data_IF_710050246250
#
_entry.id   IF_710050246250
#
_cell.length_a   1.000
_cell.length_b   1.000
_cell.length_c   1.000
_cell.angle_alpha   90.00
_cell.angle_beta   90.00
_cell.angle_gamma   90.00
#
_symmetry.space_group_name_H-M   'P 1'
#
loop_
_entity.id
_entity.type
_entity.pdbx_description
1 polymer ?
#
# COMPACT_ATOMS: atom_id res chain seq x y z
N UNK A 1 13.46 -26.76 1.83
CA UNK A 1 12.77 -26.79 2.80
C UNK A 1 11.76 -25.66 3.27
N UNK A 2 10.26 -26.06 3.89
CA UNK A 2 9.87 -24.39 4.07
C UNK A 2 10.18 -24.17 5.14
N UNK A 3 9.32 -23.15 5.66
CA UNK A 3 10.14 -22.59 7.42
C UNK A 3 9.40 -21.46 7.92
N UNK A 4 9.17 -21.60 9.01
CA UNK A 4 8.67 -20.29 9.64
C UNK A 4 9.18 -18.96 9.50
N UNK A 5 8.41 -17.74 9.60
CA UNK A 5 8.67 -16.72 9.62
C UNK A 5 8.40 -16.01 10.98
N UNK A 6 9.77 -15.31 11.20
CA UNK A 6 9.84 -13.83 12.28
C UNK A 6 9.42 -12.45 11.17
N UNK A 7 8.90 -11.55 11.91
CA UNK A 7 8.54 -10.44 10.80
C UNK A 7 8.58 -9.39 11.58
N UNK A 8 9.54 -8.30 10.83
CA UNK A 8 9.60 -7.29 11.46
C UNK A 8 8.18 -6.06 11.94
N UNK A 9 8.14 -5.14 13.26
CA UNK A 9 6.72 -4.36 12.99
C UNK A 9 7.44 -3.31 13.15
N UNK A 10 6.79 -2.25 12.07
CA UNK A 10 7.62 -0.93 12.17
C UNK A 10 6.31 -0.20 12.54
N UNK A 11 7.04 1.03 13.82
CA UNK A 11 6.24 1.61 14.75
C UNK A 11 5.93 2.79 14.16
N UNK A 12 5.36 3.52 12.93
CA UNK A 12 5.19 5.02 12.76
C UNK A 12 4.24 5.27 13.50
N UNK A 13 3.91 6.75 13.35
CA UNK A 13 3.19 7.24 14.47
C UNK A 13 1.75 7.31 13.86
N UNK A 14 1.38 7.21 12.80
CA UNK A 14 -0.06 6.51 12.36
C UNK A 14 -0.59 5.27 12.41
N UNK A 15 0.10 4.53 12.58
CA UNK A 15 -0.10 3.19 13.12
C UNK A 15 -1.43 2.69 14.15
N UNK A 16 -2.09 1.64 13.99
CA UNK A 16 -3.12 1.14 15.36
C UNK A 16 -2.21 0.74 16.31
N UNK A 17 -2.62 0.80 17.70
CA UNK A 17 -2.30 0.25 18.71
C UNK A 17 -3.06 -1.18 19.28
N UNK A 18 -4.00 -1.47 17.94
CA UNK A 18 -4.75 -2.87 18.70
C UNK A 18 -4.75 -4.04 17.06
N UNK A 19 -4.57 -3.74 16.45
CA UNK A 19 -5.05 -3.99 15.19
C UNK A 19 -4.26 -5.11 14.74
N UNK A 20 -2.88 -5.37 14.57
CA UNK A 20 -1.77 -5.81 14.33
C UNK A 20 -1.52 -6.30 15.49
N UNK A 21 -1.58 -6.29 16.80
CA UNK A 21 -1.15 -6.95 18.05
C UNK A 21 -2.56 -7.82 18.57
N UNK A 22 -3.95 -7.42 18.24
CA UNK A 22 -5.15 -8.39 18.82
C UNK A 22 -5.23 -9.40 17.08
N UNK A 23 -4.40 -9.28 16.26
CA UNK A 23 -4.89 -10.60 15.18
C UNK A 23 -3.54 -11.72 15.74
N UNK A 24 -2.81 -11.13 16.21
CA UNK A 24 -1.89 -11.69 15.93
C UNK A 24 -1.44 -12.38 18.19
N UNK A 25 -2.68 -12.04 18.75
CA UNK A 25 -2.48 -12.58 19.71
C UNK A 25 -1.69 -12.13 20.85
N UNK A 26 -1.17 -10.68 20.57
CA UNK A 26 -0.55 -9.83 21.82
C UNK A 26 -0.63 -9.04 22.43
N UNK A 27 -0.48 -8.87 23.53
CA UNK A 27 -1.16 -7.54 24.64
C UNK A 27 -1.57 -6.38 23.72
N UNK A 28 -2.86 -6.10 23.79
CA UNK A 28 -3.72 -5.11 23.21
C UNK A 28 -4.23 -4.27 24.19
N UNK A 29 -3.84 -3.40 24.15
CA UNK A 29 -3.33 -2.16 22.93
C UNK A 29 -2.30 -2.30 23.12
N UNK A 30 -0.90 -2.45 22.42
CA UNK A 30 -0.04 -2.28 22.28
C UNK A 30 0.80 -0.82 22.60
N UNK A 31 1.61 -0.86 23.74
CA UNK A 31 2.64 0.18 23.69
C UNK A 31 2.65 1.20 22.85
N UNK A 32 3.33 1.14 22.08
CA UNK A 32 3.66 1.68 20.66
C UNK A 32 2.49 1.62 19.24
N UNK A 33 2.39 2.80 18.50
CA UNK A 33 1.20 2.26 17.18
C UNK A 33 2.57 1.21 16.59
N UNK A 34 1.52 0.24 15.97
CA UNK A 34 2.27 -0.72 15.00
C UNK A 34 1.53 -0.45 13.65
N UNK A 35 2.06 0.14 13.03
CA UNK A 35 1.23 0.26 11.75
C UNK A 35 1.85 -0.33 10.44
N UNK A 36 2.83 -1.41 10.50
CA UNK A 36 2.72 -2.31 9.47
C UNK A 36 3.63 -3.68 10.22
N UNK A 37 3.39 -4.74 9.51
CA UNK A 37 4.04 -5.87 10.19
C UNK A 37 4.56 -6.25 8.44
N UNK A 38 5.84 -6.70 8.18
CA UNK A 38 6.83 -6.73 6.80
C UNK A 38 7.05 -8.12 7.15
N UNK A 39 6.70 -8.90 5.42
CA UNK A 39 6.70 -10.16 4.82
C UNK A 39 7.55 -10.56 3.94
N UNK A 40 9.05 -10.50 4.30
CA UNK A 40 9.66 -10.60 2.79
C UNK A 40 11.36 -10.42 2.91
N UNK A 41 11.87 -9.75 1.60
CA UNK A 41 13.57 -9.90 2.05
C UNK A 41 13.74 -8.20 2.17
N UNK A 42 12.79 -7.25 2.27
CA UNK A 42 13.34 -5.74 2.36
C UNK A 42 14.21 -5.41 3.06
N UNK A 43 15.49 -4.69 2.23
CA UNK A 43 16.80 -4.32 2.73
C UNK A 43 16.40 -3.37 4.19
N UNK A 44 15.14 -2.81 4.47
CA UNK A 44 15.12 -1.98 5.55
C UNK A 44 14.36 -2.85 6.70
N UNK A 45 14.19 -3.89 6.47
CA UNK A 45 13.57 -4.71 7.36
C UNK A 45 13.49 -5.99 6.73
N UNK A 46 14.39 -7.16 6.95
CA UNK A 46 13.94 -8.43 6.34
C UNK A 46 13.14 -9.36 7.45
N UNK A 47 12.65 -10.13 6.75
CA UNK A 47 12.14 -11.42 7.88
C UNK A 47 13.59 -12.50 8.27
N UNK A 48 12.82 -12.76 9.35
CA UNK A 48 13.65 -14.15 9.78
C UNK A 48 13.41 -15.84 8.98
N UNK A 49 13.69 -16.43 9.01
CA UNK A 49 13.00 -17.58 8.64
C UNK A 49 13.82 -18.96 9.41
N UNK A 50 13.25 -19.78 10.00
CA UNK A 50 14.21 -20.85 10.69
C UNK A 50 13.92 -21.96 9.77
N UNK A 51 14.74 -22.19 9.86
CA UNK A 51 15.92 -23.33 9.33
C UNK A 51 16.51 -24.51 10.21
N UNK A 52 16.49 -25.73 9.99
CA UNK A 52 17.00 -26.74 11.13
C UNK A 52 17.25 -26.57 12.57
N UNK A 53 16.41 -25.89 12.65
CA UNK A 53 16.01 -25.19 14.26
C UNK A 53 16.73 -24.05 14.56
N UNK A 54 17.40 -22.98 13.60
CA UNK A 54 17.97 -21.63 13.38
C UNK A 54 16.89 -21.03 13.29
N UNK A 55 16.98 -19.48 13.47
CA UNK A 55 16.97 -18.52 12.88
C UNK A 55 17.63 -17.87 11.95
N UNK A 56 17.47 -17.30 10.54
CA UNK A 56 18.37 -17.16 9.79
C UNK A 56 17.55 -15.68 8.89
N UNK A 57 18.21 -14.49 8.22
CA UNK A 57 17.43 -13.79 7.77
C UNK A 57 17.11 -14.26 6.71
N UNK A 58 15.81 -14.10 5.93
CA UNK A 58 15.54 -14.64 4.75
C UNK A 58 15.78 -14.18 3.56
N UNK A 59 16.45 -12.77 3.68
CA UNK A 59 16.82 -12.24 2.44
C UNK A 59 18.89 -13.16 2.63
N UNK A 60 19.61 -13.03 3.84
CA UNK A 60 20.43 -13.68 3.15
C UNK A 60 20.48 -15.54 3.20
N UNK A 61 19.24 -15.76 3.62
CA UNK A 61 18.96 -17.22 2.80
C UNK A 61 18.98 -17.66 1.07
N UNK A 62 17.59 -16.55 0.59
CA UNK A 62 18.02 -15.91 -0.68
C UNK A 62 18.86 -15.83 -1.07
N UNK A 63 19.99 -15.09 -0.59
CA UNK A 63 21.22 -14.77 -1.02
C UNK A 63 22.27 -15.52 -1.48
N UNK A 64 22.00 -17.19 -0.78
CA UNK A 64 23.35 -17.91 -0.77
C UNK A 64 22.58 -18.74 -1.80
N UNK A 65 21.29 -18.60 -2.24
CA UNK A 65 21.22 -20.09 -2.88
C UNK A 65 19.06 -19.37 -3.85
N UNK A 66 20.10 -17.96 -4.51
CA UNK A 66 18.85 -17.55 -5.18
C UNK A 66 17.58 -18.74 -6.01
N UNK A 67 18.72 -19.65 -6.85
CA UNK A 67 17.62 -20.17 -7.88
C UNK A 67 16.80 -21.49 -6.64
N UNK A 68 17.27 -22.13 -5.73
CA UNK A 68 16.83 -22.71 -5.03
C UNK A 68 15.56 -22.38 -3.90
N UNK A 69 16.03 -20.96 -3.45
CA UNK A 69 14.93 -19.92 -3.07
C UNK A 69 13.40 -19.45 -3.72
N UNK A 70 13.91 -18.75 -4.95
CA UNK A 70 12.97 -18.41 -5.51
C UNK A 70 12.76 -18.51 -6.72
N UNK A 71 13.46 -19.71 -7.54
CA UNK A 71 13.23 -20.26 -8.98
C UNK A 71 13.77 -19.83 -9.89
N UNK A 72 14.73 -20.38 -11.11
CA UNK A 72 14.77 -20.09 -12.37
C UNK A 72 14.69 -18.81 -13.22
N UNK A 73 12.79 -18.80 -12.96
CA UNK A 73 12.07 -17.98 -13.37
C UNK A 73 11.89 -16.90 -12.66
N UNK A 74 11.78 -16.76 -11.49
CA UNK A 74 12.38 -15.09 -11.06
C UNK A 74 13.56 -14.54 -10.57
N UNK A 75 14.39 -15.77 -10.98
CA UNK A 75 15.77 -15.04 -10.77
C UNK A 75 15.92 -14.81 -12.31
N UNK A 76 15.68 -14.97 -13.74
CA UNK A 76 16.06 -14.43 -14.29
C UNK A 76 14.67 -13.24 -14.55
N UNK A 77 13.81 -13.04 -14.26
CA UNK A 77 13.25 -11.67 -14.46
C UNK A 77 13.38 -10.85 -13.56
N UNK A 78 13.74 -10.85 -11.85
CA UNK A 78 13.54 -10.11 -10.98
C UNK A 78 14.97 -9.83 -10.09
N UNK A 79 15.97 -10.65 -10.85
CA UNK A 79 17.46 -10.86 -10.19
C UNK A 79 17.19 -11.54 -8.76
N UNK A 80 18.07 -12.12 -7.83
CA UNK A 80 18.38 -13.07 -6.77
C UNK A 80 17.51 -11.87 -5.52
N UNK A 81 16.56 -11.84 -5.97
CA UNK A 81 15.53 -11.02 -4.76
C UNK A 81 14.16 -11.76 -4.93
N UNK A 82 13.35 -11.57 -3.70
CA UNK A 82 11.63 -11.29 -3.85
C UNK A 82 11.18 -10.32 -4.49
N UNK A 83 10.53 -10.29 -5.61
CA UNK A 83 10.04 -9.25 -6.19
C UNK A 83 8.87 -8.09 -5.39
N UNK A 84 8.21 -8.34 -4.23
CA UNK A 84 7.60 -8.17 -3.31
C UNK A 84 8.06 -8.28 -2.29
N UNK A 85 7.22 -7.24 -1.50
CA UNK A 85 6.68 -7.48 -0.30
C UNK A 85 5.72 -7.54 0.45
N UNK A 86 5.31 -8.14 1.22
CA UNK A 86 3.72 -8.31 1.51
C UNK A 86 3.92 -7.30 3.10
N UNK A 87 2.94 -7.00 3.29
CA UNK A 87 2.02 -6.74 4.63
C UNK A 87 1.18 -6.93 5.11
N UNK A 88 0.89 -6.20 6.54
CA UNK A 88 0.17 -6.22 6.98
C UNK A 88 0.11 -5.03 7.79
N UNK A 89 -0.82 -3.95 7.20
CA UNK A 89 -0.62 -2.87 7.36
C UNK A 89 -2.21 -1.73 7.96
N UNK A 90 -1.92 -1.52 9.18
CA UNK A 90 -3.10 -0.82 10.09
C UNK A 90 -3.10 0.51 10.75
N UNK A 91 -4.02 0.99 9.81
CA UNK A 91 -4.13 2.58 9.65
C UNK A 91 -5.16 3.29 10.92
N UNK A 92 -4.38 4.05 11.72
CA UNK A 92 -5.48 5.17 12.51
C UNK A 92 -5.65 6.10 12.31
N UNK A 93 -3.93 6.59 11.52
CA UNK A 93 -4.19 8.05 11.01
C UNK A 93 -3.68 8.31 9.35
N UNK A 94 -4.38 9.05 8.58
CA UNK A 94 -3.94 9.31 7.51
C UNK A 94 -2.29 8.82 7.25
N UNK A 95 -1.94 8.30 5.83
CA UNK A 95 -0.61 8.41 5.49
C UNK A 95 -0.70 9.75 4.92
N UNK A 96 0.62 9.81 4.29
CA UNK A 96 0.96 11.23 3.19
C UNK A 96 -0.11 10.84 1.93
N UNK A 97 -0.14 11.59 1.25
CA UNK A 97 -0.59 11.56 -0.48
C UNK A 97 0.43 11.50 -1.17
N UNK A 98 0.50 10.44 -1.63
CA UNK A 98 1.87 9.90 -2.67
C UNK A 98 1.33 8.99 -3.85
N UNK A 99 2.53 9.27 -4.90
CA UNK A 99 2.37 9.09 -6.05
C UNK A 99 3.98 7.85 -6.61
N UNK A 100 3.73 6.63 -7.08
CA UNK A 100 4.74 5.86 -7.45
C UNK A 100 5.43 5.84 -9.09
N UNK A 101 6.90 6.16 -9.02
CA UNK A 101 7.20 6.35 -10.26
C UNK A 101 6.90 4.51 -11.71
N UNK A 102 6.74 4.59 -12.85
CA UNK A 102 6.72 3.68 -13.62
C UNK A 102 8.19 2.75 -13.48
N UNK A 103 7.92 1.25 -13.86
CA UNK A 103 9.72 1.26 -14.37
C UNK A 103 10.64 2.31 -14.58
N UNK A 104 10.55 2.17 -15.80
CA UNK A 104 11.16 3.83 -16.90
C UNK A 104 11.44 4.35 -15.78
N UNK A 105 10.36 5.02 -15.55
CA UNK A 105 11.05 6.49 -14.63
C UNK A 105 11.82 6.50 -13.48
N UNK A 106 11.58 4.54 -13.11
CA UNK A 106 12.57 4.44 -11.49
C UNK A 106 13.74 4.41 -11.90
N UNK A 107 14.28 3.59 -12.96
CA UNK A 107 15.46 3.36 -14.08
C UNK A 107 16.20 4.56 -14.27
N UNK A 108 15.28 5.56 -14.86
CA UNK A 108 15.81 7.10 -15.27
C UNK A 108 16.14 7.30 -13.69
N UNK A 109 15.52 7.57 -13.05
CA UNK A 109 15.54 8.81 -12.06
C UNK A 109 16.39 7.83 -11.09
N UNK A 110 16.86 6.64 -10.51
CA UNK A 110 17.75 5.73 -10.05
C UNK A 110 19.14 6.22 -10.40
N UNK A 111 18.93 6.28 -12.01
CA UNK A 111 20.68 6.49 -12.61
C UNK A 111 21.13 7.83 -12.47
N UNK A 112 19.62 8.84 -12.54
CA UNK A 112 20.31 10.53 -12.05
C UNK A 112 20.49 10.86 -10.33
N UNK A 113 20.20 9.33 -9.49
CA UNK A 113 20.56 9.63 -7.94
C UNK A 113 19.35 10.42 -7.64
N UNK A 114 18.48 10.41 -8.10
CA UNK A 114 16.98 11.04 -7.48
C UNK A 114 16.51 9.94 -6.94
N UNK A 115 16.30 8.66 -7.31
CA UNK A 115 15.49 7.26 -6.76
C UNK A 115 16.49 6.78 -6.08
N UNK A 116 15.89 5.85 -5.16
CA UNK A 116 16.91 5.17 -4.56
C UNK A 116 17.29 3.39 -4.41
N UNK A 117 16.55 3.11 -5.53
CA UNK A 117 16.50 1.82 -6.01
C UNK A 117 15.71 1.97 -7.72
N UNK A 118 16.09 1.23 -8.38
CA UNK A 118 15.41 1.48 -9.81
C UNK A 118 14.54 0.42 -10.33
N UNK A 119 13.62 0.29 -8.85
CA UNK A 119 12.27 -0.63 -9.06
C UNK A 119 10.90 -0.09 -9.41
N UNK A 120 9.51 -0.50 -10.17
CA UNK A 120 8.44 0.16 -9.91
C UNK A 120 8.16 -0.14 -8.24
N UNK A 121 7.20 0.66 -8.21
CA UNK A 121 6.27 0.19 -6.68
C UNK A 121 4.58 -0.08 -6.81
N UNK A 122 4.03 -0.67 -8.07
CA UNK A 122 2.98 -1.07 -8.12
C UNK A 122 2.71 -1.56 -6.45
N UNK A 123 1.20 -1.63 -6.00
CA UNK A 123 0.56 -1.83 -4.80
C UNK A 123 -0.48 -2.57 -5.09
N UNK A 124 -1.03 -3.31 -4.33
CA UNK A 124 -2.27 -3.80 -4.01
C UNK A 124 -2.73 -3.97 -1.96
N UNK A 125 -3.97 -3.37 -1.84
CA UNK A 125 -4.60 -3.17 -1.02
C UNK A 125 -5.78 -3.92 -0.52
N UNK A 126 -6.05 -5.52 -0.06
CA UNK A 126 -7.11 -5.85 0.24
C UNK A 126 -7.60 -5.42 1.92
N UNK A 127 -8.26 -5.49 2.51
CA UNK A 127 -9.32 -5.03 3.14
C UNK A 127 -9.42 -6.31 4.26
N UNK A 128 -9.09 -6.24 5.23
CA UNK A 128 -9.20 -6.80 6.78
C UNK A 128 -10.43 -6.60 6.85
N UNK A 129 -10.61 -5.38 7.30
CA UNK A 129 -11.64 -4.55 8.22
C UNK A 129 -12.08 -3.49 6.88
N UNK A 130 -12.93 -3.10 7.28
CA UNK A 130 -13.49 -1.26 6.65
C UNK A 130 -12.69 -0.66 6.59
N UNK A 131 -12.08 -0.07 5.30
CA UNK A 131 -11.09 0.11 4.92
C UNK A 131 -11.19 1.36 3.89
N UNK A 132 -10.87 2.83 4.15
CA UNK A 132 -10.96 3.89 3.13
C UNK A 132 -9.45 4.58 2.36
N UNK A 133 -9.65 4.55 1.18
CA UNK A 133 -8.59 5.09 0.73
C UNK A 133 -9.12 6.34 -0.38
N UNK A 134 -7.94 7.08 -0.75
CA UNK A 134 -8.15 7.86 -1.47
C UNK A 134 -6.89 7.76 -2.88
N UNK A 135 -7.66 7.77 -4.09
CA UNK A 135 -7.41 7.11 -5.19
C UNK A 135 -7.60 7.62 -6.40
N UNK A 136 -6.32 7.81 -7.01
CA UNK A 136 -6.51 8.73 -8.99
C UNK A 136 -7.81 9.90 -8.52
N UNK A 137 -7.64 10.27 -9.74
CA UNK A 137 -8.57 11.76 -9.75
C UNK A 137 -9.88 12.06 -9.77
N UNK A 138 -10.60 12.54 -9.76
CA UNK A 138 -12.01 12.89 -10.06
C UNK A 138 -12.03 13.63 -11.70
N UNK A 139 -13.45 12.99 -12.06
CA UNK A 139 -13.38 14.29 -13.44
C UNK A 139 -13.03 15.80 -12.76
N UNK A 140 -12.31 16.37 -13.91
CA UNK A 140 -12.04 18.03 -13.44
C UNK A 140 -12.75 18.66 -13.32
N UNK A 141 -13.93 18.96 -13.73
CA UNK A 141 -15.33 18.83 -13.82
C UNK A 141 -15.97 19.21 -12.37
N UNK A 142 -15.84 17.82 -11.96
CA UNK A 142 -16.69 17.39 -10.61
C UNK A 142 -15.80 18.12 -9.41
N UNK A 143 -14.50 17.88 -9.81
CA UNK A 143 -13.53 18.40 -8.73
C UNK A 143 -13.86 19.97 -8.62
N UNK A 144 -13.66 20.50 -9.65
CA UNK A 144 -13.55 22.34 -9.83
C UNK A 144 -15.59 22.81 -9.58
N UNK A 145 -16.39 21.90 -9.26
CA UNK A 145 -17.77 22.16 -8.50
C UNK A 145 -17.42 21.79 -7.25
N UNK A 146 -17.25 20.87 -6.69
CA UNK A 146 -16.91 20.68 -5.35
C UNK A 146 -16.19 21.67 -4.46
N UNK A 147 -15.14 22.21 -5.39
CA UNK A 147 -14.05 22.60 -4.65
C UNK A 147 -14.35 24.64 -4.48
N UNK A 148 -15.02 24.80 -5.65
CA UNK A 148 -15.75 25.85 -6.15
C UNK A 148 -16.60 26.10 -5.23
N UNK A 149 -17.42 25.13 -4.71
CA UNK A 149 -18.50 25.33 -4.07
C UNK A 149 -18.49 25.52 -2.52
N UNK A 150 -16.97 25.45 -2.25
CA UNK A 150 -16.78 26.20 -0.58
C UNK A 150 -16.68 27.85 -0.41
N UNK A 151 -17.42 27.98 -2.01
CA UNK A 151 -17.24 29.67 -1.69
C UNK A 151 -16.17 30.65 -1.75
N UNK A 152 -14.85 30.21 -1.45
CA UNK A 152 -13.65 30.54 -1.35
C UNK A 152 -13.25 31.44 -2.20
N UNK A 153 -12.85 32.50 -2.13
CA UNK A 153 -12.08 32.95 -3.82
C UNK A 153 -10.95 32.53 -4.02
N UNK A 154 -9.48 32.26 -2.29
CA UNK A 154 -8.73 32.12 -2.61
C UNK A 154 -8.42 30.37 -3.11
N UNK A 155 -9.15 29.92 -3.41
CA UNK A 155 -9.26 28.54 -3.85
C UNK A 155 -9.03 28.42 -5.46
N UNK A 156 -9.53 30.09 -5.92
CA UNK A 156 -9.32 30.22 -7.52
C UNK A 156 -8.26 29.83 -8.00
N UNK A 157 -7.29 29.75 -7.75
CA UNK A 157 -6.03 29.48 -8.63
C UNK A 157 -5.64 27.68 -8.78
N UNK A 158 -6.41 27.26 -8.15
CA UNK A 158 -6.76 25.75 -8.14
C UNK A 158 -7.95 25.43 -8.21
N UNK A 159 -9.01 25.80 -8.50
CA UNK A 159 -10.19 25.73 -9.24
C UNK A 159 -10.52 26.17 -10.77
N UNK A 160 -9.65 27.30 -10.93
CA UNK A 160 -9.45 27.67 -12.73
C UNK A 160 -9.06 26.53 -13.49
N UNK A 161 -8.11 26.31 -13.18
CA UNK A 161 -7.40 25.01 -14.10
C UNK A 161 -7.72 23.51 -14.12
N UNK A 162 -9.10 23.68 -12.98
CA UNK A 162 -9.62 22.06 -12.63
C UNK A 162 -10.78 22.46 -13.91
N UNK A 163 -11.28 23.74 -13.50
CA UNK A 163 -12.50 23.73 -14.55
C UNK A 163 -12.08 23.72 -16.33
N UNK A 164 -10.60 24.15 -16.12
CA UNK A 164 -10.65 24.16 -17.82
C UNK A 164 -9.65 22.76 -18.40
N UNK A 165 -9.98 21.86 -17.20
CA UNK A 165 -9.55 20.66 -17.56
C UNK A 165 -7.60 20.49 -17.13
N UNK A 166 -7.32 20.67 -16.60
CA UNK A 166 -5.52 20.72 -16.40
C UNK A 166 -5.43 20.33 -14.79
N UNK A 167 -5.78 19.57 -14.74
CA UNK A 167 -5.38 18.68 -13.03
C UNK A 167 -3.88 18.77 -12.95
N UNK A 168 -2.56 18.96 -13.73
CA UNK A 168 -1.49 18.77 -13.35
C UNK A 168 -1.12 20.57 -13.07
N UNK A 169 -1.76 21.59 -13.86
CA UNK A 169 -1.64 22.84 -13.29
C UNK A 169 -2.06 22.56 -11.82
N UNK A 170 -3.62 22.36 -11.63
CA UNK A 170 -4.33 22.36 -10.45
C UNK A 170 -3.44 21.77 -9.03
N UNK A 171 -2.71 20.53 -9.43
CA UNK A 171 -2.31 19.69 -8.86
C UNK A 171 -0.87 20.57 -7.89
N UNK A 172 -0.14 21.20 -8.80
CA UNK A 172 0.72 22.37 -8.91
C UNK A 172 0.44 23.10 -8.35
N UNK A 173 -0.31 24.21 -8.39
CA UNK A 173 -1.53 25.24 -7.19
C UNK A 173 -1.10 24.77 -5.92
N UNK A 174 -1.95 23.54 -5.59
CA UNK A 174 -2.04 22.93 -4.81
C UNK A 174 -0.54 23.09 -3.96
N UNK A 175 0.05 21.75 -4.11
CA UNK A 175 1.30 21.88 -3.60
C UNK A 175 2.41 22.94 -3.52
N UNK A 176 2.43 23.74 -4.66
CA UNK A 176 3.34 25.14 -4.35
C UNK A 176 2.51 26.59 -3.12
N UNK A 177 1.29 26.15 -3.12
CA UNK A 177 0.39 26.84 -2.22
C UNK A 177 1.56 27.80 -1.92
N UNK A 178 1.35 29.13 -1.23
CA UNK A 178 1.90 29.80 -0.91
C UNK A 178 1.74 29.61 1.15
N UNK A 179 2.96 29.84 1.94
CA UNK A 179 2.73 29.52 3.40
C UNK A 179 1.85 31.01 3.71
N UNK A 180 2.30 32.07 3.32
CA UNK A 180 1.32 33.37 4.10
C UNK A 180 0.38 33.41 3.80
N UNK A 181 -0.61 33.49 4.98
CA UNK A 181 -1.94 32.98 5.21
C UNK A 181 -2.78 31.73 4.93
N UNK A 182 -1.93 30.64 5.27
CA UNK A 182 -2.55 29.08 4.78
C UNK A 182 -3.00 28.95 5.95
N UNK A 183 -2.73 29.36 6.94
CA UNK A 183 -3.61 28.63 8.09
C UNK A 183 -4.72 29.51 8.44
N UNK A 184 -4.97 30.41 8.33
CA UNK A 184 -6.21 31.16 7.67
C UNK A 184 -7.03 30.31 7.06
N UNK A 185 -6.73 30.26 5.92
CA UNK A 185 -7.10 29.25 4.62
C UNK A 185 -7.99 28.18 4.86
N UNK A 186 -6.53 27.19 5.40
CA UNK A 186 -7.10 25.87 5.96
C UNK A 186 -8.82 26.12 7.19
N UNK A 187 -8.51 26.96 8.09
CA UNK A 187 -9.42 27.18 8.84
C UNK A 187 -11.02 27.45 8.31
N UNK A 188 -10.69 28.24 6.92
CA UNK A 188 -12.26 28.96 6.17
C UNK A 188 -12.58 27.75 5.46
N UNK A 189 -11.37 26.95 4.64
CA UNK A 189 -11.87 25.76 4.11
C UNK A 189 -12.27 24.60 5.03
N UNK A 190 -12.39 24.21 6.32
CA UNK A 190 -12.76 23.58 7.28
C UNK A 190 -13.90 23.74 7.50
N UNK A 191 -14.07 25.18 8.02
CA UNK A 191 -15.79 26.26 8.44
C UNK A 191 -16.78 25.42 7.52
N UNK A 192 -16.12 25.74 5.87
CA UNK A 192 -16.90 25.85 4.59
C UNK A 192 -17.36 24.56 4.35
N UNK A 193 -16.37 23.59 4.47
CA UNK A 193 -16.72 22.22 4.09
C UNK A 193 -17.76 21.59 5.54
N UNK A 194 -17.42 22.19 6.86
CA UNK A 194 -17.97 21.54 7.58
C UNK A 194 -19.71 21.82 7.47
N UNK A 195 -19.99 23.33 6.76
CA UNK A 195 -21.34 23.99 6.62
C UNK A 195 -22.00 23.59 5.36
N UNK A 196 -21.25 22.83 4.18
CA UNK A 196 -21.91 21.55 3.25
C UNK A 196 -22.21 20.46 3.54
N UNK A 197 -21.11 19.69 4.64
CA UNK A 197 -21.80 18.38 4.77
C UNK A 197 -21.54 17.74 3.86
N UNK A 198 -21.54 16.46 4.03
CA UNK A 198 -20.98 15.42 3.01
C UNK A 198 -20.29 14.01 3.52
N UNK A 199 -19.86 13.16 3.00
CA UNK A 199 -18.75 12.38 3.41
C UNK A 199 -17.40 12.62 3.29
N UNK A 200 -17.17 13.24 2.25
CA UNK A 200 -16.21 14.12 1.34
C UNK A 200 -15.47 15.45 2.43
N UNK A 201 -16.71 16.07 2.55
CA UNK A 201 -16.19 17.28 3.18
C UNK A 201 -15.68 17.13 4.59
N UNK A 202 -16.80 15.93 5.23
CA UNK A 202 -15.85 15.60 6.80
C UNK A 202 -14.51 15.22 7.15
N UNK A 203 -14.32 14.36 5.41
CA UNK A 203 -12.56 13.96 5.50
C UNK A 203 -11.59 15.45 5.32
N UNK A 204 -12.45 16.18 4.73
CA UNK A 204 -11.26 17.97 4.72
C UNK A 204 -11.54 18.24 6.29
N UNK A 205 -12.20 18.30 6.76
CA UNK A 205 -11.98 18.83 8.01
C UNK A 205 -11.61 18.04 9.15
N UNK A 206 -11.79 16.75 9.32
CA UNK A 206 -10.44 15.63 9.75
C UNK A 206 -9.31 15.81 8.93
N UNK A 207 -8.70 15.99 8.33
CA UNK A 207 -7.21 16.18 7.00
C UNK A 207 -6.80 17.48 7.82
N UNK A 208 -7.61 18.68 8.08
CA UNK A 208 -7.33 19.81 8.10
C UNK A 208 -7.13 19.96 10.12
N UNK A 209 -7.83 19.49 10.61
CA UNK A 209 -7.13 18.94 11.70
C UNK A 209 -6.40 18.16 12.13
N UNK A 210 -6.17 17.23 11.19
CA UNK A 210 -4.41 16.64 11.93
C UNK A 210 -3.36 17.54 10.51
N UNK A 211 -3.59 18.16 10.00
CA UNK A 211 -2.95 18.92 8.90
C UNK A 211 -2.98 20.22 9.48
N UNK A 212 -3.09 21.32 10.04
CA UNK A 212 -3.57 22.26 10.09
C UNK A 212 -2.61 23.26 9.04
N UNK A 213 -1.63 23.46 8.52
CA UNK A 213 -1.03 24.04 7.41
C UNK A 213 -0.55 23.35 6.30
N UNK A 214 -1.46 22.24 5.83
CA UNK A 214 -1.30 21.02 4.63
C UNK A 214 -2.67 21.76 3.97
N UNK A 215 -2.13 22.51 2.51
CA UNK A 215 -3.79 22.59 1.70
C UNK A 215 -3.73 21.00 1.08
N UNK A 216 -3.18 19.94 1.21
CA UNK A 216 -3.47 18.79 0.49
C UNK A 216 -4.99 18.17 1.46
N UNK A 217 -5.08 18.52 2.50
CA UNK A 217 -6.34 18.40 3.06
C UNK A 217 -7.84 18.45 2.61
N UNK A 218 -7.67 18.96 1.26
CA UNK A 218 -8.49 19.30 -0.28
C UNK A 218 -8.52 18.00 -0.77
N UNK A 219 -7.39 16.62 -0.64
CA UNK A 219 -8.01 15.89 -1.34
C UNK A 219 -8.96 15.13 -1.61
N UNK A 220 -10.01 14.40 -0.29
CA UNK A 220 -11.21 14.33 -0.84
C UNK A 220 -11.94 14.79 -2.24
N UNK A 221 -11.81 15.87 -2.00
CA UNK A 221 -13.07 16.62 -2.98
C UNK A 221 -12.33 16.68 -4.61
N UNK A 222 -10.98 16.32 -4.67
CA UNK A 222 -10.17 15.99 -5.99
C UNK A 222 -10.06 14.94 -6.64
N UNK A 223 -9.79 14.12 -4.98
CA UNK A 223 -9.40 12.66 -5.53
C UNK A 223 -10.80 11.67 -5.11
N UNK A 224 -10.88 10.49 -5.74
CA UNK A 224 -12.17 9.18 -5.91
C UNK A 224 -11.46 8.67 -4.35
N UNK A 225 -12.74 8.86 -3.42
CA UNK A 225 -12.77 7.75 -2.12
C UNK A 225 -12.94 6.84 -2.66
N UNK A 226 -12.83 5.65 -2.31
CA UNK A 226 -12.70 3.86 -2.19
C UNK A 226 -13.14 3.70 -0.38
N UNK A 227 -14.47 3.31 -0.47
CA UNK A 227 -14.72 2.34 0.75
C UNK A 227 -14.49 0.93 0.26
N UNK A 228 -13.39 0.11 0.94
CA UNK A 228 -13.61 -1.36 1.09
C UNK A 228 -13.94 -1.90 1.72
N UNK A 229 -15.05 -2.54 1.80
CA UNK A 229 -15.66 -3.78 2.36
C UNK A 229 -14.39 -4.96 2.71
N UNK A 230 -14.47 -5.91 4.17
CA UNK A 230 -13.68 -7.19 4.22
C UNK A 230 -13.28 -8.04 2.79
N UNK A 231 -12.15 -8.82 2.24
CA UNK A 231 -11.81 -8.99 0.70
C UNK A 231 -11.83 -8.21 -0.38
N UNK A 232 -12.36 -7.04 -0.05
CA UNK A 232 -12.48 -5.91 -1.62
C UNK A 232 -10.96 -5.82 -1.64
N UNK A 233 -10.74 -5.41 -2.78
CA UNK A 233 -8.97 -5.27 -2.80
C UNK A 233 -8.88 -3.52 -4.22
N UNK A 234 -8.14 -2.89 -3.93
CA UNK A 234 -7.76 -2.17 -4.84
C UNK A 234 -6.30 -1.97 -5.36
N UNK A 235 -6.16 -1.93 -6.67
CA UNK A 235 -4.44 -1.83 -7.13
C UNK A 235 -4.47 -0.49 -7.70
N UNK A 236 -2.96 0.31 -7.02
CA UNK A 236 -2.33 0.99 -7.24
C UNK A 236 -1.31 1.01 -8.45
N UNK A 237 -1.34 1.59 -9.22
CA UNK A 237 -0.44 1.22 -10.34
C UNK A 237 0.30 2.62 -10.43
N UNK A 238 1.99 2.74 -11.37
CA UNK A 238 2.42 4.02 -11.61
C UNK A 238 1.56 4.62 -11.83
N UNK A 239 1.71 6.06 -11.40
CA UNK A 239 1.09 7.84 -11.84
C UNK A 239 -0.05 7.61 -10.82
N UNK A 240 -0.67 6.84 -10.00
CA UNK A 240 -2.20 6.63 -9.49
C UNK A 240 -1.65 7.58 -7.77
N UNK A 241 -2.13 8.45 -8.04
CA UNK A 241 -1.86 9.97 -6.64
C UNK A 241 -2.75 8.63 -5.62
N UNK A 242 -2.38 9.04 -4.82
CA UNK A 242 -3.44 7.87 -3.65
C UNK A 242 -3.01 8.04 -1.69
N UNK A 243 -3.65 8.18 -1.15
CA UNK A 243 -3.64 8.07 0.22
C UNK A 243 -4.33 7.10 0.89
N UNK A 244 -3.97 6.12 1.82
CA UNK A 244 -4.60 5.47 2.62
C UNK A 244 -4.78 6.28 3.88
N UNK A 245 -6.44 6.29 4.60
CA UNK A 245 -6.87 7.25 5.59
C UNK A 245 -7.63 6.48 6.99
N UNK A 246 -7.68 5.19 6.57
CA UNK A 246 -8.03 4.21 7.88
C UNK A 246 -8.57 2.82 7.35
N UNK A 247 -7.79 2.26 8.46
CA UNK A 247 -8.22 1.24 8.32
C UNK A 247 -7.39 -0.58 8.13
N UNK A 248 -7.73 -1.69 8.44
CA UNK A 248 -6.24 -2.66 8.28
C UNK A 248 -6.59 -3.68 6.86
N UNK A 249 -5.68 -4.20 7.04
CA UNK A 249 -5.50 -4.63 5.36
C UNK A 249 -4.09 -5.85 5.22
N UNK A 250 -4.14 -6.61 4.44
CA UNK A 250 -3.33 -6.65 3.48
C UNK A 250 -2.76 -6.38 2.91
N UNK A 251 -1.23 -5.56 2.32
CA UNK A 251 -0.93 -5.30 1.40
C UNK A 251 0.13 -5.83 0.59
N UNK A 252 0.22 -5.95 -0.54
CA UNK A 252 1.44 -6.60 -1.07
C UNK A 252 1.63 -5.71 -2.31
N UNK A 253 3.28 -5.01 -2.68
CA UNK A 253 3.77 -4.19 -3.06
C UNK A 253 5.34 -4.65 -3.91
N UNK A 254 5.83 -3.99 -5.30
CA UNK A 254 6.84 -4.22 -5.83
C UNK A 254 8.15 -3.71 -4.64
N UNK A 255 8.88 -4.46 -4.10
CA UNK A 255 10.34 -4.24 -3.44
C UNK A 255 10.65 -3.16 -3.64
N UNK A 256 10.17 -1.86 -3.60
CA UNK A 256 10.98 -1.01 -3.82
C UNK A 256 10.54 0.25 -2.60
N UNK A 257 11.10 1.45 -2.24
CA UNK A 257 11.48 2.57 -1.24
C UNK A 257 10.91 3.68 -2.59
N UNK A 258 10.74 4.16 -3.78
CA UNK A 258 10.43 4.86 -4.35
C UNK A 258 9.27 5.79 -3.99
N UNK A 259 8.83 6.90 -3.78
CA UNK A 259 7.66 7.58 -2.77
C UNK A 259 8.21 8.71 -3.47
N UNK A 260 7.09 9.52 -4.02
CA UNK A 260 7.27 11.37 -4.52
C UNK A 260 5.76 11.33 -3.29
N UNK A 261 5.81 12.55 -2.85
CA UNK A 261 4.44 12.84 -1.85
C UNK A 261 4.34 14.59 -1.99
N UNK A 262 3.14 14.44 -2.23
CA UNK A 262 2.23 15.76 -2.52
C UNK A 262 1.33 16.07 -1.48
N UNK A 263 1.69 15.97 -0.10
CA UNK A 263 1.54 16.56 1.03
C UNK A 263 0.65 15.60 1.90
N UNK A 264 0.09 16.15 3.01
CA UNK A 264 -0.63 15.23 4.51
C UNK A 264 0.86 14.86 4.80
N UNK A 265 1.82 15.55 5.02
CA UNK A 265 3.30 15.14 5.87
C UNK A 265 4.00 16.41 6.02
N UNK A 266 5.15 16.12 6.76
CA UNK A 266 6.30 16.94 7.42
C UNK A 266 7.23 16.50 6.45
N UNK A 267 7.43 15.99 5.82
CA UNK A 267 8.57 15.43 5.28
C UNK A 267 9.10 16.28 3.51
N UNK A 268 10.02 16.03 3.03
CA UNK A 268 10.66 17.17 1.86
C UNK A 268 9.46 16.63 0.74
N UNK A 269 9.04 17.64 -0.06
CA UNK A 269 8.15 17.05 -1.60
C UNK A 269 9.19 17.73 -2.86
N UNK A 270 9.25 16.74 -3.93
CA UNK A 270 10.41 17.46 -5.04
C UNK A 270 8.88 17.68 -5.94
N UNK A 271 8.65 18.60 -6.28
CA UNK A 271 7.45 19.11 -6.69
C UNK A 271 7.56 18.95 -8.13
N UNK A 272 8.73 19.19 -8.87
CA UNK A 272 8.92 18.93 -10.54
C UNK A 272 8.62 17.54 -10.59
N UNK A 273 9.41 16.44 -9.80
CA UNK A 273 9.57 14.84 -9.66
C UNK A 273 8.22 14.40 -9.81
N UNK A 274 6.98 15.26 -8.79
CA UNK A 274 6.04 14.77 -8.57
C UNK A 274 5.15 14.81 -9.74
N UNK A 275 5.01 16.26 -10.17
CA UNK A 275 3.92 16.22 -11.68
C UNK A 275 4.51 15.41 -12.47
N UNK A 276 6.05 15.19 -12.66
CA UNK A 276 6.74 14.60 -13.59
C UNK A 276 5.40 12.82 -13.65
N UNK A 277 5.47 12.57 -12.76
CA UNK A 277 5.25 10.96 -12.19
C UNK A 277 3.36 11.06 -12.10
N UNK A 278 3.36 11.91 -11.78
CA UNK A 278 1.34 11.86 -11.57
C UNK A 278 1.07 11.91 -13.04
N UNK A 279 0.03 11.10 -13.24
CA UNK A 279 -0.44 10.65 -14.31
C UNK A 279 -2.21 10.87 -13.89
N UNK A 280 -3.19 12.00 -14.47
CA UNK A 280 -4.23 11.73 -14.07
C UNK A 280 -5.20 11.39 -14.89
N UNK A 281 -4.89 10.50 -15.84
CA UNK A 281 -5.48 9.55 -16.66
C UNK A 281 -5.38 7.97 -16.14
N UNK A 282 -4.77 7.45 -15.53
CA UNK A 282 -4.22 6.53 -14.73
C UNK A 282 -5.31 6.10 -13.59
N UNK A 283 -6.51 5.32 -13.90
CA UNK A 283 -7.52 5.34 -12.90
C UNK A 283 -7.03 4.08 -11.36
N UNK A 284 -7.09 3.99 -10.64
CA UNK A 284 -7.03 2.75 -9.82
C UNK A 284 -8.09 1.69 -10.21
N UNK A 285 -7.13 0.53 -10.09
CA UNK A 285 -8.35 -0.89 -10.00
C UNK A 285 -8.84 -1.46 -8.99
N UNK A 286 -10.19 -1.86 -8.73
CA UNK A 286 -11.04 -2.74 -7.89
C UNK A 286 -10.61 -4.16 -8.52
N UNK A 287 -10.11 -4.81 -7.88
CA UNK A 287 -9.64 -6.20 -7.81
C UNK A 287 -10.45 -7.08 -7.42
N UNK A 288 -11.54 -7.74 -8.00
CA UNK A 288 -12.39 -9.18 -6.93
C UNK A 288 -11.78 -10.33 -7.31
N UNK A 289 -11.65 -11.30 -6.24
CA UNK A 289 -10.47 -12.38 -6.59
C UNK A 289 -11.34 -13.33 -7.34
N UNK A 290 -10.55 -13.84 -8.26
CA UNK A 290 -10.71 -15.16 -9.32
C UNK A 290 -10.53 -16.06 -9.12
N UNK A 291 -11.17 -16.97 -8.22
CA UNK A 291 -10.95 -18.75 -7.98
C UNK A 291 -9.75 -18.47 -6.91
N UNK A 292 -10.14 -17.25 -5.44
CA UNK A 292 -9.23 -16.99 -4.75
C UNK A 292 -7.74 -16.20 -5.01
N UNK A 293 -7.63 -16.00 -6.52
CA UNK A 293 -6.35 -14.85 -6.74
C UNK A 293 -7.08 -13.27 -7.42
N UNK A 294 -6.10 -12.43 -6.75
CA UNK A 294 -6.44 -10.77 -7.12
C UNK A 294 -5.41 -10.53 -8.21
N UNK A 295 -5.53 -10.72 -9.53
CA UNK A 295 -5.26 -10.55 -10.38
C UNK A 295 -5.14 -8.93 -10.91
N UNK A 296 -3.84 -8.78 -10.98
CA UNK A 296 -3.33 -7.31 -10.87
C UNK A 296 -2.12 -7.26 -12.39
N UNK A 297 -1.94 -6.28 -13.37
CA UNK A 297 -1.33 -5.77 -14.06
C UNK A 297 0.23 -5.79 -13.63
N UNK A 298 0.29 -6.01 -12.47
CA UNK A 298 2.03 -5.65 -11.81
C UNK A 298 2.48 -7.39 -12.11
N UNK A 299 3.60 -7.27 -12.60
CA UNK A 299 4.63 -8.61 -12.50
C UNK A 299 5.33 -9.20 -11.48
N UNK A 300 5.80 -8.32 -10.42
CA UNK A 300 6.00 -8.38 -9.26
C UNK A 300 5.44 -9.82 -8.37
N UNK A 301 3.92 -9.58 -8.76
CA UNK A 301 3.03 -10.14 -7.36
C UNK A 301 1.76 -10.31 -8.42
N UNK A 302 1.53 -12.01 -7.11
CA UNK A 302 -0.03 -12.05 -6.85
C UNK A 302 -0.25 -12.04 -5.66
N UNK A 303 -1.50 -11.45 -5.30
CA UNK A 303 -2.03 -12.55 -3.66
C UNK A 303 -3.26 -13.09 -3.78
N UNK A 304 -3.01 -14.37 -3.42
CA UNK A 304 -4.11 -14.89 -3.27
C UNK A 304 -4.76 -15.19 -2.20
N UNK A 305 -6.03 -15.57 -1.89
CA UNK A 305 -6.68 -15.80 -0.42
C UNK A 305 -7.75 -17.07 -0.74
N UNK A 306 -7.76 -17.66 0.50
CA UNK A 306 -8.82 -19.08 0.59
C UNK A 306 -9.25 -19.27 1.93
N UNK A 307 -9.76 -20.24 2.42
CA UNK A 307 -10.48 -20.78 3.36
C UNK A 307 -10.34 -22.13 2.92
N UNK A 308 -8.95 -23.03 3.41
CA UNK A 308 -8.90 -24.74 2.42
C UNK A 308 -9.85 -25.28 2.64
N UNK A 309 -10.79 -25.17 3.66
CA UNK A 309 -11.59 -26.73 3.68
C UNK A 309 -10.80 -27.79 4.22
N UNK A 310 -11.54 -28.92 3.25
CA UNK A 310 -11.01 -30.14 3.30
C UNK A 310 -9.47 -30.40 2.17
N UNK A 311 -9.13 -29.24 2.16
CA UNK A 311 -7.34 -29.16 0.99
C UNK A 311 -7.50 -28.49 -0.18
N UNK A 312 -7.07 -27.54 -0.47
CA UNK A 312 -5.94 -26.78 -1.25
C UNK A 312 -5.02 -27.24 -1.82
N UNK A 313 -4.45 -27.39 -3.39
CA UNK A 313 -3.02 -27.35 -3.58
C UNK A 313 -2.65 -26.08 -4.54
N UNK A 314 -1.74 -25.70 -4.09
CA UNK A 314 -0.95 -24.79 -4.96
C UNK A 314 0.07 -25.50 -5.44
N UNK A 315 0.66 -25.09 -6.88
CA UNK A 315 1.46 -25.16 -7.35
C UNK A 315 2.82 -25.60 -7.00
N UNK A 316 3.87 -26.43 -7.36
CA UNK A 316 5.03 -26.12 -6.72
C UNK A 316 6.23 -25.13 -7.89
N UNK A 317 7.04 -24.70 -7.41
CA UNK A 317 8.28 -24.57 -8.06
C UNK A 317 8.36 -22.83 -8.46
N UNK A 318 7.43 -22.66 -7.06
CA UNK A 318 7.15 -20.62 -7.26
C UNK A 318 7.14 -20.59 -5.74
N UNK A 319 7.82 -19.45 -5.58
CA UNK A 319 8.48 -18.89 -4.06
C UNK A 319 7.13 -18.11 -3.35
N UNK A 320 6.68 -18.64 -2.26
CA UNK A 320 5.38 -18.31 -1.57
C UNK A 320 5.84 -17.58 0.02
N UNK A 321 5.14 -16.82 0.20
CA UNK A 321 4.64 -15.86 1.48
C UNK A 321 3.39 -16.81 1.89
N UNK A 322 2.71 -17.67 3.39
CA UNK A 322 1.72 -18.21 3.17
C UNK A 322 1.92 -16.84 5.00
N UNK A 323 0.88 -16.37 4.81
CA UNK A 323 0.03 -15.61 6.09
C UNK A 323 -1.58 -16.13 6.32
N UNK A 324 -1.61 -16.42 7.67
CA UNK A 324 -2.71 -17.02 8.09
C UNK A 324 -3.34 -15.58 9.19
N UNK A 325 -4.42 -15.36 8.46
CA UNK A 325 -4.85 -14.06 8.98
C UNK A 325 -6.37 -14.20 9.64
N UNK A 326 -7.20 -15.65 9.86
CA UNK A 326 -7.84 -16.07 10.92
C UNK A 326 -7.78 -17.73 11.15
N UNK A 327 -8.41 -18.20 11.76
CA UNK A 327 -8.51 -19.12 12.34
C UNK A 327 -7.19 -20.09 12.53
N UNK A 328 -7.26 -21.48 11.87
CA UNK A 328 -5.93 -22.03 11.65
C UNK A 328 -5.62 -23.03 10.26
N UNK A 329 -4.68 -22.72 10.15
CA UNK A 329 -4.09 -23.62 8.19
C UNK A 329 -3.24 -24.23 8.58
N UNK A 330 -3.86 -25.45 8.32
CA UNK A 330 -2.01 -26.35 7.94
C UNK A 330 -1.20 -26.18 6.53
N UNK A 331 -0.08 -25.54 6.05
CA UNK A 331 0.17 -25.65 4.88
C UNK A 331 1.69 -25.45 4.98
N UNK A 332 2.86 -26.22 4.06
CA UNK A 332 4.17 -25.89 4.16
C UNK A 332 4.72 -27.28 5.19
N UNK A 333 3.76 -27.76 5.98
CA UNK A 333 4.70 -28.73 6.98
C UNK A 333 4.51 -27.82 8.28
N UNK A 334 3.77 -27.06 8.48
CA UNK A 334 3.25 -26.10 9.68
C UNK A 334 1.82 -25.85 9.92
N UNK A 335 1.73 -25.67 11.22
CA UNK A 335 -0.03 -24.87 11.14
C UNK A 335 -0.06 -23.75 11.82
N UNK A 336 -0.49 -22.62 11.23
CA UNK A 336 -0.03 -21.41 11.34
C UNK A 336 -1.55 -20.79 12.04
N UNK A 337 -1.83 -19.52 12.35
CA UNK A 337 -2.57 -19.43 12.86
C UNK A 337 -2.43 -18.01 12.84
N UNK A 338 -3.57 -17.15 13.33
CA UNK A 338 -3.80 -15.34 12.84
C UNK A 338 -2.11 -14.58 12.96
N UNK A 339 -1.70 -13.93 11.57
CA UNK A 339 -0.05 -13.71 12.23
C UNK A 339 0.52 -14.46 11.90
N UNK A 340 0.53 -15.36 12.10
CA UNK A 340 1.85 -16.64 11.65
C UNK A 340 2.17 -16.65 10.06
N UNK A 341 3.15 -16.95 9.77
CA UNK A 341 3.67 -16.77 8.19
C UNK A 341 4.61 -17.91 8.02
N UNK A 342 4.82 -18.31 6.92
CA UNK A 342 5.80 -19.60 6.29
C UNK A 342 6.35 -18.97 4.73
N UNK A 343 7.21 -19.08 4.98
CA UNK A 343 8.25 -19.30 3.63
C UNK A 343 7.88 -20.12 3.45
N UNK A 344 7.78 -20.39 1.47
CA UNK A 344 7.70 -21.83 1.01
C UNK A 344 9.04 -21.69 -0.18
N UNK A 345 9.83 -22.28 -0.33
CA UNK A 345 11.33 -22.06 -1.44
C UNK A 345 10.32 -22.38 -2.65
N UNK A 346 10.89 -22.22 -3.70
CA UNK A 346 10.50 -22.60 -5.29
C UNK A 346 10.70 -24.24 -5.81
N UNK A 347 12.27 -24.24 -4.40
CA UNK A 347 12.88 -25.67 -4.71
C UNK A 347 11.48 -27.07 -3.93
N UNK A 348 10.72 -26.50 -3.32
CA UNK A 348 9.58 -26.88 -2.28
C UNK A 348 8.78 -27.61 -3.50
N UNK A 349 8.29 -28.73 -3.57
CA UNK A 349 6.98 -29.56 -4.81
C UNK A 349 5.81 -28.67 -4.37
N UNK A 350 4.21 -29.16 -4.67
CA UNK A 350 3.26 -28.70 -4.31
C UNK A 350 3.01 -28.44 -2.97
N UNK A 351 1.97 -27.34 -2.71
CA UNK A 351 1.86 -27.26 -1.00
C UNK A 351 0.42 -27.45 -1.00
N UNK A 352 0.02 -27.90 -0.19
CA UNK A 352 -1.25 -28.53 0.58
C UNK A 352 -1.75 -27.99 1.64
N UNK A 353 -2.72 -27.62 1.24
CA UNK A 353 -3.34 -26.58 2.43
C UNK A 353 -4.64 -27.32 3.29
N UNK A 354 -4.58 -26.95 4.37
CA UNK A 354 -5.76 -27.52 4.91
C UNK A 354 -6.32 -26.63 6.22
N UNK A 355 -7.55 -27.17 6.72
CA UNK A 355 -8.06 -26.21 7.62
C UNK A 355 -9.37 -24.96 7.45
N UNK A 356 -9.67 -24.77 8.53
CA UNK A 356 -11.30 -23.66 8.34
C UNK A 356 -10.46 -22.06 8.37
N UNK A 357 -9.45 -21.65 8.39
CA UNK A 357 -9.14 -20.70 8.64
C UNK A 357 -8.40 -19.75 7.84
N UNK A 358 -8.66 -18.66 7.60
CA UNK A 358 -8.42 -17.41 6.26
C UNK A 358 -7.00 -17.71 6.33
N UNK A 359 -6.68 -17.92 4.59
CA UNK A 359 -4.91 -17.62 4.42
C UNK A 359 -4.32 -16.93 3.30
N UNK A 360 -3.86 -16.19 3.11
CA UNK A 360 -3.37 -15.31 2.29
C UNK A 360 -1.89 -16.12 1.70
N UNK A 361 -1.53 -15.63 0.32
CA UNK A 361 0.04 -16.48 0.07
C UNK A 361 0.30 -15.33 -0.94
N UNK A 362 1.56 -14.47 -1.25
CA UNK A 362 1.88 -13.83 -2.17
C UNK A 362 3.08 -14.56 -2.75
N UNK A 363 3.04 -14.76 -4.16
CA UNK A 363 4.30 -15.26 -5.21
C UNK A 363 4.38 -13.94 -6.33
N UNK A 364 5.55 -14.23 -6.71
CA UNK A 364 5.68 -13.76 -8.46
C UNK A 364 4.66 -13.46 -9.03
N UNK A 365 4.19 -12.57 -10.25
CA UNK A 365 3.35 -12.84 -11.31
C UNK A 365 4.09 -13.00 -12.42
N UNK A 366 4.72 -14.56 -12.22
CA UNK A 366 4.79 -15.15 -13.06
C UNK A 366 3.32 -16.23 -14.17
N UNK A 367 3.38 -16.54 -15.38
CA UNK A 367 2.17 -16.74 -15.71
C UNK A 367 2.23 -18.54 -15.52
#
# INVERSE_FOLDING_TARGET
>A
MTGLLRNPVKNYDWGSHTAIATLTGRPSPAERPEAEMWFGTHPSGSSSVLRDGTWRSLADTVAADPVGELGAETVERFGSRLPYLLKLIAVDLPLSLQVHPSREQAEEGFARGTYVDPFPKPELICALTPFTALAGFRPAGEAAELIGGLGLPALEPFVAPLAAGDVSAALRALVQWPKEGRAELLDAIARAAAADGGPDHELVVRLAGIHPEDPACLAPLFLRRHDLRPGEAIFLGAGVLHCYLSGFGVEIMGGSDNVLRAGLTGKPMDVEELLRVTDPSVPPLRIEPEGGLYRTPAPEFRLGTAVPGAGLTLRGGVPRILLCTAGEVEGGGHALRPGESAFVPASYGPVELRGSGTLFWAEPGTD
#
